data_IF_816070814119
#
_entry.id   IF_816070814119
#
_cell.length_a   1.000
_cell.length_b   1.000
_cell.length_c   1.000
_cell.angle_alpha   90.00
_cell.angle_beta   90.00
_cell.angle_gamma   90.00
#
_symmetry.space_group_name_H-M   'P 1'
#
loop_
_entity.id
_entity.type
_entity.pdbx_description
1 polymer ?
#
# COMPACT_ATOMS: atom_id res chain seq x y z
N UNK A 1 1.54 -50.04 -4.67
CA UNK A 1 2.43 -48.70 -3.75
C UNK A 1 3.37 -48.53 -4.60
N UNK A 2 3.68 -47.24 -5.18
CA UNK A 2 4.97 -46.91 -6.01
C UNK A 2 6.39 -46.34 -5.07
N UNK A 3 7.04 -47.05 -4.89
CA UNK A 3 8.52 -46.47 -4.01
C UNK A 3 8.26 -45.01 -3.87
N UNK A 4 8.65 -44.72 -3.15
CA UNK A 4 9.03 -43.16 -2.25
C UNK A 4 10.15 -42.83 -3.60
N UNK A 5 9.91 -42.39 -4.97
CA UNK A 5 10.89 -42.09 -5.64
C UNK A 5 11.80 -40.60 -4.71
N UNK A 6 12.99 -40.75 -4.54
CA UNK A 6 13.80 -40.06 -3.53
C UNK A 6 13.66 -38.53 -4.58
N UNK A 7 12.95 -37.72 -3.85
CA UNK A 7 12.60 -36.74 -4.16
C UNK A 7 14.37 -36.00 -4.32
N UNK A 8 14.31 -35.37 -5.88
CA UNK A 8 15.77 -34.71 -6.57
C UNK A 8 16.24 -33.30 -5.37
N UNK A 9 15.48 -32.92 -4.35
CA UNK A 9 15.62 -31.56 -4.32
C UNK A 9 15.94 -32.37 -2.46
N UNK A 10 15.71 -33.41 -2.10
CA UNK A 10 15.76 -34.25 -1.04
C UNK A 10 17.14 -34.97 -1.38
N UNK A 11 18.57 -34.51 -0.83
CA UNK A 11 19.51 -35.18 -0.37
C UNK A 11 19.75 -36.33 -0.12
N UNK A 12 19.47 -36.31 1.12
CA UNK A 12 19.95 -37.26 1.83
C UNK A 12 19.40 -38.91 1.69
N UNK A 13 20.63 -39.90 1.24
CA UNK A 13 19.89 -41.34 1.14
C UNK A 13 19.36 -42.02 2.81
N UNK A 14 18.96 -43.05 2.55
CA UNK A 14 18.88 -43.82 3.18
C UNK A 14 19.99 -44.00 4.13
N UNK A 15 21.38 -44.35 3.56
CA UNK A 15 22.45 -44.88 4.52
C UNK A 15 22.68 -43.64 5.04
N UNK A 16 22.49 -42.42 4.68
CA UNK A 16 22.83 -40.79 5.16
C UNK A 16 21.83 -40.47 6.54
N UNK A 17 20.51 -41.23 6.65
CA UNK A 17 19.78 -40.68 7.22
C UNK A 17 20.34 -41.70 8.79
N UNK A 18 20.35 -42.93 8.46
CA UNK A 18 20.69 -44.26 9.04
C UNK A 18 21.74 -43.79 10.11
N UNK A 19 23.25 -42.86 9.34
CA UNK A 19 24.08 -42.74 10.14
C UNK A 19 23.70 -41.33 10.96
N UNK A 20 23.00 -40.49 10.48
CA UNK A 20 22.54 -39.13 11.54
C UNK A 20 21.46 -40.32 12.78
N UNK A 21 20.63 -40.88 12.38
CA UNK A 21 19.78 -41.88 13.38
C UNK A 21 21.16 -42.24 14.69
N UNK A 22 21.69 -42.93 13.87
CA UNK A 22 23.18 -43.56 14.95
C UNK A 22 23.71 -42.70 15.30
N UNK A 23 23.99 -41.06 15.08
CA UNK A 23 24.90 -40.43 15.57
C UNK A 23 24.06 -39.20 17.09
N UNK A 24 22.67 -39.69 17.01
CA UNK A 24 21.92 -39.03 17.59
C UNK A 24 21.44 -40.40 18.98
N UNK A 25 21.56 -41.92 18.53
CA UNK A 25 21.62 -42.67 19.31
C UNK A 25 20.12 -42.89 19.40
N UNK A 26 19.41 -42.84 18.58
CA UNK A 26 18.21 -43.39 18.20
C UNK A 26 17.77 -44.63 17.22
N UNK A 27 16.85 -45.28 16.91
CA UNK A 27 16.86 -46.22 16.14
C UNK A 27 15.68 -45.74 14.78
N UNK A 28 14.87 -44.92 15.01
CA UNK A 28 14.34 -44.52 14.23
C UNK A 28 13.90 -43.01 14.39
N UNK A 29 13.27 -42.13 13.19
CA UNK A 29 12.91 -41.14 12.84
C UNK A 29 11.83 -40.94 13.84
N UNK A 30 10.55 -41.89 14.38
CA UNK A 30 9.91 -41.53 15.30
C UNK A 30 9.84 -41.70 16.50
N UNK A 31 10.92 -41.83 16.90
CA UNK A 31 11.73 -41.44 18.03
C UNK A 31 11.79 -39.85 18.55
N UNK A 32 12.30 -39.13 17.61
CA UNK A 32 11.73 -37.75 17.86
C UNK A 32 10.79 -37.05 17.70
N UNK A 33 9.70 -37.77 17.67
CA UNK A 33 8.79 -36.90 17.92
C UNK A 33 7.96 -37.76 18.96
N UNK A 34 8.84 -38.41 20.36
CA UNK A 34 8.69 -38.87 21.68
C UNK A 34 7.79 -38.12 22.61
N UNK A 35 8.05 -36.90 22.45
CA UNK A 35 7.83 -35.57 23.35
C UNK A 35 6.28 -34.89 22.76
N UNK A 36 5.82 -35.61 21.85
CA UNK A 36 3.89 -35.47 21.45
C UNK A 36 3.37 -36.19 22.21
N UNK A 37 2.73 -36.08 22.95
CA UNK A 37 1.63 -37.17 23.66
C UNK A 37 0.91 -37.91 22.24
N UNK A 38 0.80 -39.26 22.93
CA UNK A 38 0.08 -39.89 21.59
C UNK A 38 -1.66 -40.30 21.45
N UNK A 39 -2.07 -38.74 22.74
CA UNK A 39 -3.43 -39.18 22.11
C UNK A 39 -3.78 -37.51 21.03
N UNK A 40 -2.37 -36.46 20.92
CA UNK A 40 -2.82 -35.73 20.18
C UNK A 40 -1.44 -35.61 18.58
N UNK A 41 -0.96 -36.67 18.66
CA UNK A 41 -0.32 -37.60 17.87
C UNK A 41 -1.04 -38.09 16.33
N UNK A 42 -0.79 -37.47 15.35
CA UNK A 42 -1.16 -37.95 14.22
C UNK A 42 -0.58 -39.54 13.69
N UNK A 43 -1.82 -40.11 14.04
CA UNK A 43 -1.81 -41.91 13.31
C UNK A 43 -1.47 -42.40 12.26
N UNK A 44 -1.98 -41.48 11.04
CA UNK A 44 -1.88 -41.52 9.60
C UNK A 44 -1.29 -40.20 9.12
N UNK A 45 -1.23 -40.57 7.63
CA UNK A 45 -1.01 -39.40 6.88
C UNK A 45 -1.85 -38.74 6.38
N UNK A 46 -2.22 -37.22 5.96
CA UNK A 46 -3.09 -36.34 6.27
C UNK A 46 -3.92 -36.51 4.97
N UNK A 47 -4.80 -36.88 4.82
CA UNK A 47 -6.08 -36.88 3.15
C UNK A 47 -6.26 -35.90 2.65
N UNK A 48 -4.41 -35.71 1.87
CA UNK A 48 -4.28 -34.71 0.96
C UNK A 48 -4.45 -35.07 -0.35
N UNK A 49 -4.81 -34.37 -1.62
CA UNK A 49 -4.39 -35.15 -3.19
C UNK A 49 -2.97 -35.18 -3.18
N UNK A 50 -2.66 -36.18 -4.39
CA UNK A 50 -1.33 -36.87 -3.80
C UNK A 50 -0.75 -35.34 -5.09
N UNK A 51 0.78 -35.84 -5.67
CA UNK A 51 1.14 -34.65 -6.44
C UNK A 51 0.47 -34.74 -8.21
N UNK A 52 0.94 -34.09 -8.66
CA UNK A 52 -0.17 -33.81 -9.88
C UNK A 52 1.26 -33.07 -10.60
N UNK A 53 1.25 -33.41 -11.73
CA UNK A 53 2.21 -33.22 -12.68
C UNK A 53 2.35 -31.94 -12.75
N UNK A 54 3.12 -31.29 -13.70
CA UNK A 54 3.18 -29.53 -13.96
C UNK A 54 2.13 -29.07 -15.14
N UNK A 55 1.46 -30.02 -15.97
CA UNK A 55 0.34 -30.05 -17.22
C UNK A 55 -1.01 -30.17 -16.23
N UNK A 56 -1.44 -30.98 -15.62
CA UNK A 56 -2.29 -31.36 -14.74
C UNK A 56 -2.60 -29.52 -13.48
N UNK A 57 -1.59 -29.20 -13.01
CA UNK A 57 -1.79 -28.36 -11.94
C UNK A 57 -1.78 -27.17 -12.92
N UNK A 58 -1.18 -26.69 -14.06
CA UNK A 58 -1.37 -25.19 -15.32
C UNK A 58 -2.91 -25.68 -15.39
N UNK A 59 -3.46 -26.40 -15.71
CA UNK A 59 -4.87 -26.42 -16.38
C UNK A 59 -5.91 -26.19 -14.94
N UNK A 60 -5.95 -27.07 -14.10
CA UNK A 60 -6.08 -26.94 -12.80
C UNK A 60 -6.27 -25.26 -12.13
N UNK A 61 -5.41 -24.69 -12.45
CA UNK A 61 -5.24 -23.04 -11.95
C UNK A 61 -5.88 -22.42 -13.20
N UNK A 62 -5.50 -22.58 -14.21
CA UNK A 62 -6.33 -21.99 -15.39
C UNK A 62 -7.60 -21.80 -15.35
N UNK A 63 -8.24 -23.07 -14.90
CA UNK A 63 -9.75 -23.32 -14.75
C UNK A 63 -10.23 -22.43 -13.59
N UNK A 64 -9.37 -22.52 -12.26
CA UNK A 64 -9.18 -21.55 -11.17
C UNK A 64 -9.79 -20.02 -11.47
N UNK A 65 -8.54 -19.74 -12.41
CA UNK A 65 -8.70 -18.56 -12.71
C UNK A 65 -9.83 -17.78 -14.01
N UNK A 66 -10.65 -18.46 -14.72
CA UNK A 66 -11.49 -17.82 -15.19
C UNK A 66 -12.82 -17.76 -14.05
N UNK A 67 -13.01 -17.99 -13.04
CA UNK A 67 -13.78 -18.00 -11.86
C UNK A 67 -13.44 -16.23 -11.28
N UNK A 68 -12.53 -15.42 -11.54
CA UNK A 68 -12.13 -14.61 -10.72
C UNK A 68 -12.78 -13.87 -12.03
N UNK A 69 -12.97 -12.20 -11.62
CA UNK A 69 -13.21 -11.07 -12.73
C UNK A 69 -12.02 -10.34 -12.52
N UNK A 70 -11.50 -10.11 -13.70
CA UNK A 70 -10.31 -9.38 -13.78
C UNK A 70 -10.19 -8.35 -14.48
N UNK A 71 -9.52 -7.37 -14.54
CA UNK A 71 -9.33 -6.23 -15.06
C UNK A 71 -8.96 -6.57 -16.67
N UNK A 72 -8.80 -7.79 -17.02
CA UNK A 72 -8.31 -8.23 -18.18
C UNK A 72 -9.72 -8.53 -19.47
N UNK A 73 -10.45 -8.81 -18.62
CA UNK A 73 -11.77 -8.75 -18.82
C UNK A 73 -13.12 -7.99 -19.20
N UNK A 74 -12.92 -7.59 -18.10
CA UNK A 74 -13.89 -6.35 -17.59
C UNK A 74 -13.11 -4.82 -17.18
N UNK A 75 -14.02 -4.47 -17.81
CA UNK A 75 -13.49 -2.65 -17.61
C UNK A 75 -13.42 -2.45 -16.04
N UNK A 76 -12.41 -1.79 -15.45
CA UNK A 76 -12.47 -1.62 -14.05
C UNK A 76 -12.27 -0.04 -13.82
N UNK A 77 -13.26 0.26 -12.81
CA UNK A 77 -13.12 1.33 -12.09
C UNK A 77 -13.18 1.82 -10.85
N UNK A 78 -12.24 0.38 -10.20
CA UNK A 78 -11.92 -0.10 -8.72
C UNK A 78 -10.81 1.41 -8.44
N UNK A 79 -10.48 1.36 -7.17
CA UNK A 79 -9.41 1.91 -6.50
C UNK A 79 -9.60 2.05 -5.01
N UNK A 80 -9.74 2.66 -4.21
CA UNK A 80 -10.26 2.67 -3.13
C UNK A 80 -8.56 2.79 -2.20
N UNK A 81 -7.43 2.74 -2.62
CA UNK A 81 -5.96 2.94 -1.85
C UNK A 81 -5.29 1.68 -3.22
N UNK A 82 -6.14 1.19 -3.61
CA UNK A 82 -5.38 0.48 -5.22
C UNK A 82 -5.63 0.93 -6.32
N UNK A 83 -4.63 0.94 -7.25
CA UNK A 83 -5.07 1.83 -8.77
C UNK A 83 -4.43 0.97 -9.95
N UNK A 84 -5.11 0.71 -10.87
CA UNK A 84 -4.78 0.32 -12.21
C UNK A 84 -4.11 1.33 -12.63
N UNK A 85 -2.50 1.45 -13.31
CA UNK A 85 -1.94 2.28 -13.79
C UNK A 85 -0.98 2.22 -15.15
N UNK A 86 -0.56 2.71 -16.34
CA UNK A 86 0.41 2.31 -17.20
C UNK A 86 1.81 1.55 -16.47
N UNK A 87 1.97 0.38 -16.88
CA UNK A 87 3.41 -0.23 -16.36
C UNK A 87 3.58 -0.31 -17.98
N UNK A 88 5.35 0.29 -17.90
CA UNK A 88 6.16 0.34 -18.85
C UNK A 88 6.93 -1.03 -18.96
N UNK A 89 6.74 -1.50 -20.37
CA UNK A 89 7.12 -3.01 -20.32
C UNK A 89 8.95 -3.42 -20.29
N UNK A 90 9.79 -1.64 -19.76
CA UNK A 90 11.14 -2.82 -19.52
C UNK A 90 11.11 -2.35 -17.85
N UNK A 91 9.99 -1.91 -17.03
CA UNK A 91 10.31 -2.20 -15.78
C UNK A 91 10.22 -3.16 -15.01
N UNK A 92 9.44 -4.55 -15.89
CA UNK A 92 9.40 -6.46 -15.38
C UNK A 92 10.42 -6.37 -16.20
N UNK A 93 11.12 -6.14 -17.06
CA UNK A 93 12.87 -7.12 -17.49
C UNK A 93 13.67 -6.63 -17.19
N UNK A 94 13.85 -5.34 -16.54
CA UNK A 94 15.11 -4.92 -15.68
C UNK A 94 14.48 -5.75 -14.34
N UNK A 95 13.19 -5.81 -13.85
CA UNK A 95 13.49 -6.67 -12.01
C UNK A 95 13.71 -8.36 -12.27
N UNK A 96 13.53 -8.91 -13.52
CA UNK A 96 14.02 -10.59 -13.83
C UNK A 96 15.41 -10.41 -14.50
N UNK A 97 16.31 -8.99 -14.05
CA UNK A 97 17.34 -9.76 -14.24
C UNK A 97 18.15 -10.35 -13.11
N UNK A 98 18.75 -10.94 -13.08
CA UNK A 98 19.10 -11.92 -12.27
C UNK A 98 20.02 -11.45 -10.50
N UNK A 99 20.74 -10.09 -11.66
CA UNK A 99 21.07 -9.44 -10.14
C UNK A 99 20.45 -8.74 -9.09
N UNK A 100 19.29 -8.77 -9.14
CA UNK A 100 18.27 -7.91 -8.49
C UNK A 100 17.08 -9.16 -8.05
N UNK A 101 16.85 -10.09 -9.06
CA UNK A 101 15.65 -10.67 -8.65
C UNK A 101 16.19 -11.98 -7.22
N UNK A 102 17.12 -12.47 -7.56
CA UNK A 102 17.96 -13.64 -6.20
C UNK A 102 18.27 -12.14 -4.98
N UNK A 103 18.32 -11.05 -5.67
CA UNK A 103 18.82 -9.87 -4.14
C UNK A 103 18.14 -10.20 -3.21
N UNK A 104 18.09 -10.54 -1.69
CA UNK A 104 17.18 -10.21 -0.77
C UNK A 104 17.45 -9.07 -0.14
N UNK A 105 18.93 -9.31 0.77
CA UNK A 105 19.52 -7.92 1.41
C UNK A 105 20.75 -7.62 1.58
N UNK A 106 20.90 -6.21 1.75
CA UNK A 106 22.55 -5.84 1.25
C UNK A 106 22.80 -6.08 2.04
N UNK A 107 23.08 -7.03 3.47
CA UNK A 107 23.68 -7.09 4.42
C UNK A 107 24.99 -7.48 4.37
N UNK A 108 26.22 -7.56 3.25
CA UNK A 108 27.50 -6.80 3.20
C UNK A 108 27.36 -5.56 1.99
N UNK A 109 27.62 -4.88 2.51
CA UNK A 109 27.70 -3.32 1.83
C UNK A 109 28.46 -3.17 0.92
N UNK A 110 29.77 -3.67 0.69
CA UNK A 110 31.12 -3.88 -0.04
C UNK A 110 30.48 -4.73 -1.49
N UNK A 111 30.26 -5.43 -1.45
CA UNK A 111 29.62 -6.55 -2.13
C UNK A 111 28.07 -5.83 -2.89
N UNK A 112 27.56 -5.67 -2.25
CA UNK A 112 26.03 -4.88 -2.96
C UNK A 112 25.51 -3.49 -3.36
N UNK A 113 27.22 -3.21 -3.34
CA UNK A 113 26.69 -1.29 -4.61
C UNK A 113 25.87 -1.15 -4.85
N UNK A 114 25.22 -2.15 -6.20
CA UNK A 114 24.29 -1.69 -6.77
C UNK A 114 23.05 -1.81 -6.35
N UNK A 115 22.61 -2.49 -5.35
CA UNK A 115 21.43 -3.03 -5.10
C UNK A 115 21.62 -1.31 -4.12
N UNK A 116 22.21 -1.43 -3.01
CA UNK A 116 22.54 0.15 -2.05
C UNK A 116 22.61 1.47 -3.33
N UNK A 117 23.07 1.49 -3.98
CA UNK A 117 22.67 2.46 -5.36
C UNK A 117 21.67 2.84 -5.77
N UNK A 118 20.32 1.71 -5.72
CA UNK A 118 19.28 1.89 -6.52
C UNK A 118 17.97 1.59 -4.87
N UNK A 119 18.66 1.81 -3.36
CA UNK A 119 17.60 2.19 -2.58
C UNK A 119 17.85 3.50 -2.16
N UNK A 120 18.77 3.91 -2.56
CA UNK A 120 19.67 5.29 -2.36
C UNK A 120 18.71 6.28 -3.20
N UNK A 121 18.72 5.81 -4.77
CA UNK A 121 17.95 6.45 -6.02
C UNK A 121 16.59 6.50 -5.24
N UNK A 122 16.01 5.84 -5.26
CA UNK A 122 14.69 5.38 -4.78
C UNK A 122 14.48 6.56 -3.38
N UNK A 123 15.09 6.33 -2.37
CA UNK A 123 15.09 7.57 -1.55
C UNK A 123 15.38 8.79 -2.13
N UNK A 124 15.93 8.99 -2.95
CA UNK A 124 15.93 10.18 -3.22
C UNK A 124 14.76 10.86 -4.25
N UNK A 125 13.91 10.04 -5.08
CA UNK A 125 13.01 10.21 -5.41
C UNK A 125 11.56 10.44 -4.53
N UNK A 126 11.87 9.82 -3.43
CA UNK A 126 10.78 10.14 -2.51
C UNK A 126 10.93 11.54 -1.83
N UNK A 127 12.07 11.30 -1.62
CA UNK A 127 12.12 13.03 -0.77
C UNK A 127 11.68 14.15 -2.03
N UNK A 128 11.92 14.00 -3.02
CA UNK A 128 11.91 14.72 -4.96
C UNK A 128 9.64 15.34 -4.58
N UNK A 129 9.34 14.01 -4.70
CA UNK A 129 8.12 13.90 -4.44
C UNK A 129 7.37 14.56 -3.72
N UNK A 130 7.64 14.50 -2.74
CA UNK A 130 6.99 14.91 -1.15
C UNK A 130 7.56 15.95 -0.36
N UNK A 131 8.56 16.59 -1.10
CA UNK A 131 8.88 18.01 -0.61
C UNK A 131 9.90 17.66 1.17
N UNK A 132 10.52 17.06 1.24
CA UNK A 132 10.58 16.57 2.49
C UNK A 132 12.12 15.78 2.55
N UNK A 133 13.06 15.78 3.90
CA UNK A 133 14.69 15.66 3.69
C UNK A 133 14.96 14.26 3.68
N UNK A 134 14.38 13.12 4.21
CA UNK A 134 15.04 12.00 4.51
C UNK A 134 13.93 10.80 4.45
N UNK A 135 14.15 9.93 3.22
CA UNK A 135 13.02 8.56 2.74
C UNK A 135 14.17 7.51 3.61
N UNK A 136 13.18 6.16 3.92
CA UNK A 136 14.05 5.22 4.04
C UNK A 136 13.67 4.21 3.18
N UNK A 137 14.36 3.06 2.79
CA UNK A 137 14.55 2.44 1.93
C UNK A 137 13.52 1.58 1.49
N UNK A 138 12.38 1.88 1.95
CA UNK A 138 10.74 1.12 2.10
C UNK A 138 9.94 0.63 3.13
N UNK A 139 8.91 0.65 3.04
CA UNK A 139 7.94 0.21 3.97
C UNK A 139 7.10 -1.01 3.71
N UNK A 140 6.50 -1.97 4.23
CA UNK A 140 5.93 -3.29 3.40
C UNK A 140 4.43 -2.57 2.80
N UNK A 141 3.51 -1.71 2.83
CA UNK A 141 2.63 -1.24 2.47
C UNK A 141 2.39 0.20 3.37
N UNK A 142 1.25 1.07 2.88
CA UNK A 142 0.78 2.25 3.16
C UNK A 142 0.29 2.06 4.65
N UNK A 143 -0.56 1.26 5.02
CA UNK A 143 -0.80 0.86 6.17
C UNK A 143 -0.21 0.84 7.36
N UNK A 144 1.17 0.09 7.09
CA UNK A 144 2.17 0.10 7.77
C UNK A 144 2.92 1.39 7.38
N UNK A 145 3.26 1.87 7.28
CA UNK A 145 3.53 3.30 7.05
C UNK A 145 2.87 4.01 7.75
N UNK A 146 1.95 4.34 7.61
CA UNK A 146 1.08 5.66 8.61
C UNK A 146 1.08 4.75 10.03
N UNK A 147 1.27 3.31 10.20
CA UNK A 147 1.21 2.55 11.85
C UNK A 147 2.92 3.61 12.41
N UNK A 148 3.92 3.30 11.34
CA UNK A 148 4.82 3.23 11.93
C UNK A 148 5.44 4.31 12.36
N UNK A 149 4.62 5.88 11.31
CA UNK A 149 4.25 7.30 11.42
C UNK A 149 3.93 7.72 12.81
N UNK A 150 2.94 7.10 13.38
CA UNK A 150 2.26 7.20 14.40
C UNK A 150 3.38 7.07 15.66
N UNK A 151 3.85 5.35 15.25
CA UNK A 151 4.60 5.63 16.75
C UNK A 151 5.76 6.63 16.50
N UNK A 152 6.17 7.16 15.26
CA UNK A 152 7.38 7.90 15.47
C UNK A 152 6.72 9.49 16.07
N UNK A 153 6.02 9.85 15.71
CA UNK A 153 5.22 11.43 15.78
C UNK A 153 5.30 10.94 17.61
N UNK A 154 4.73 9.88 18.39
CA UNK A 154 4.75 9.36 19.89
C UNK A 154 5.99 9.66 20.31
N UNK A 155 7.07 8.94 19.87
CA UNK A 155 8.25 9.01 20.88
C UNK A 155 8.94 10.30 20.65
N UNK A 156 8.45 11.22 19.84
CA UNK A 156 8.93 12.70 19.16
C UNK A 156 7.81 13.39 20.61
N UNK A 157 6.80 13.56 20.41
CA UNK A 157 6.15 14.46 21.13
C UNK A 157 5.67 14.35 22.60
N UNK A 158 6.73 13.37 23.18
CA UNK A 158 6.82 13.13 24.70
C UNK A 158 5.54 13.29 25.79
N UNK A 159 4.65 12.38 26.61
CA UNK A 159 3.86 12.75 27.25
C UNK A 159 2.21 12.91 26.96
N UNK A 160 2.20 12.85 25.90
CA UNK A 160 0.64 13.24 24.85
C UNK A 160 0.75 11.89 24.55
N UNK A 161 -1.18 11.46 24.75
CA UNK A 161 -1.78 9.93 24.59
C UNK A 161 -2.32 10.60 23.85
N UNK A 162 -3.33 11.00 22.45
CA UNK A 162 -4.15 10.93 21.65
C UNK A 162 -3.73 11.14 20.24
N UNK A 163 -3.80 10.53 19.14
CA UNK A 163 -3.94 10.93 17.73
C UNK A 163 -5.02 10.95 17.26
N UNK A 164 -5.28 12.41 16.22
CA UNK A 164 -6.33 12.96 15.34
C UNK A 164 -5.93 12.12 14.45
N UNK A 165 -6.96 11.53 13.58
CA UNK A 165 -6.84 10.67 12.18
C UNK A 165 -8.28 11.10 11.55
N UNK A 166 -7.98 11.97 10.08
CA UNK A 166 -9.15 12.75 9.42
C UNK A 166 -10.21 10.55 9.09
N UNK A 167 -11.51 10.92 9.52
CA UNK A 167 -12.36 10.04 9.18
C UNK A 167 -12.25 9.26 7.88
N UNK A 168 -11.70 10.09 6.69
CA UNK A 168 -10.93 10.35 5.53
C UNK A 168 -10.23 9.79 5.03
N UNK A 169 -9.17 9.59 6.25
CA UNK A 169 -7.91 8.29 5.70
C UNK A 169 -8.47 7.22 5.38
N UNK A 170 -7.87 6.40 4.52
CA UNK A 170 -8.24 4.83 4.30
C UNK A 170 -8.59 4.18 5.10
N UNK A 171 -9.57 3.64 5.60
CA UNK A 171 -10.65 2.96 6.72
C UNK A 171 -9.51 1.98 6.92
N UNK A 172 -8.88 0.99 6.30
CA UNK A 172 -8.42 -0.54 6.96
C UNK A 172 -7.02 0.39 7.25
N UNK A 173 -6.63 1.75 7.22
CA UNK A 173 -5.20 2.04 7.51
C UNK A 173 -5.77 2.60 8.73
N UNK A 174 -6.15 3.03 9.01
CA UNK A 174 -6.93 3.45 10.50
C UNK A 174 -7.19 2.14 11.47
N UNK A 175 -7.73 1.35 10.61
CA UNK A 175 -7.45 0.00 11.69
C UNK A 175 -6.49 -0.90 12.05
N UNK A 176 -5.89 -1.20 10.96
CA UNK A 176 -4.16 -1.15 10.93
C UNK A 176 -3.56 -0.38 12.31
N UNK A 177 -3.56 0.57 12.26
CA UNK A 177 -3.30 1.57 13.14
C UNK A 177 -3.75 1.20 14.42
N UNK A 178 -4.83 1.24 14.58
CA UNK A 178 -6.11 0.35 16.31
C UNK A 178 -5.52 -0.82 16.49
N UNK A 179 -5.39 -1.66 15.30
CA UNK A 179 -4.39 -2.80 15.78
C UNK A 179 -2.67 -2.75 16.50
N UNK A 180 -2.03 -1.96 16.00
CA UNK A 180 -0.93 -1.47 16.32
C UNK A 180 -0.84 -0.97 17.65
N UNK A 181 -1.74 0.22 18.25
CA UNK A 181 -1.39 0.30 19.52
C UNK A 181 -2.71 0.55 20.41
N UNK A 182 -3.55 -0.70 20.00
CA UNK A 182 -4.16 -1.08 20.93
C UNK A 182 -3.81 -1.33 22.00
N UNK A 183 -2.58 -1.41 22.76
CA UNK A 183 -2.01 -2.08 23.68
C UNK A 183 -1.01 -1.05 24.36
N UNK A 184 -0.90 0.14 23.54
CA UNK A 184 0.11 1.11 24.23
C UNK A 184 -0.77 2.17 25.00
N UNK A 185 -1.78 2.29 25.31
CA UNK A 185 -2.75 3.12 26.05
C UNK A 185 -3.23 4.52 25.39
N UNK A 186 -2.98 4.33 23.69
CA UNK A 186 -3.33 5.64 23.35
C UNK A 186 -4.50 5.81 22.56
N UNK A 187 -5.25 6.88 22.55
CA UNK A 187 -6.12 7.25 22.19
C UNK A 187 -6.79 7.48 20.23
N UNK A 188 -7.06 7.01 19.76
CA UNK A 188 -7.57 7.66 18.38
C UNK A 188 -8.85 8.46 18.40
N UNK A 189 -8.79 9.80 17.74
CA UNK A 189 -9.69 10.55 18.00
C UNK A 189 -9.69 10.59 16.52
N UNK A 190 -11.24 10.27 16.06
CA UNK A 190 -11.69 10.45 14.30
C UNK A 190 -12.44 11.93 14.66
N UNK A 191 -12.01 12.00 13.39
CA UNK A 191 -12.53 13.67 12.70
C UNK A 191 -13.39 13.13 11.63
N UNK A 192 -14.36 13.70 11.14
CA UNK A 192 -15.35 13.65 10.45
C UNK A 192 -14.86 14.61 9.03
N UNK A 193 -15.96 14.62 8.19
CA UNK A 193 -15.89 15.67 6.99
C UNK A 193 -16.90 16.47 6.54
N UNK A 194 -17.12 17.78 6.13
CA UNK A 194 -17.99 18.38 5.64
C UNK A 194 -18.70 18.27 4.45
N UNK A 195 -19.85 19.07 4.02
CA UNK A 195 -19.98 18.83 2.95
C UNK A 195 -19.24 19.02 1.49
N UNK A 196 -18.27 19.60 1.72
CA UNK A 196 -17.10 19.53 0.29
C UNK A 196 -15.99 17.91 0.16
N UNK A 197 -16.11 17.17 1.34
CA UNK A 197 -15.62 16.30 1.39
C UNK A 197 -14.22 16.15 2.07
N UNK A 198 -13.77 17.33 2.46
CA UNK A 198 -12.16 17.79 3.39
C UNK A 198 -12.65 17.16 4.87
N UNK A 199 -11.35 17.24 5.51
CA UNK A 199 -11.98 17.31 7.18
C UNK A 199 -12.86 18.70 7.62
N UNK A 200 -13.37 18.29 8.55
CA UNK A 200 -14.17 19.24 8.67
C UNK A 200 -13.38 20.13 10.43
N UNK A 201 -12.89 21.11 9.72
CA UNK A 201 -12.11 22.01 10.76
C UNK A 201 -12.42 22.78 11.93
N UNK A 202 -13.46 22.79 12.32
CA UNK A 202 -13.93 22.91 13.74
C UNK A 202 -13.91 22.03 13.66
N UNK A 203 -14.04 20.98 13.88
CA UNK A 203 -14.26 19.46 14.63
C UNK A 203 -12.92 19.53 14.80
N UNK A 204 -11.45 19.55 13.63
CA UNK A 204 -9.78 19.06 13.69
C UNK A 204 -10.08 20.58 14.81
N UNK A 205 -10.06 21.45 14.95
CA UNK A 205 -9.80 22.04 16.44
C UNK A 205 -10.18 22.01 17.34
N UNK A 206 -11.52 21.83 17.93
CA UNK A 206 -12.14 21.27 18.83
C UNK A 206 -11.21 19.85 19.36
N UNK A 207 -10.98 18.71 18.41
CA UNK A 207 -9.85 17.39 18.54
C UNK A 207 -8.71 18.02 18.87
N UNK A 208 -7.92 19.17 18.41
CA UNK A 208 -6.38 19.22 18.33
C UNK A 208 -6.11 20.01 19.45
N UNK A 209 -5.90 19.04 20.75
CA UNK A 209 -5.57 19.74 22.40
C UNK A 209 -4.07 19.34 22.69
N UNK A 210 -4.03 19.80 23.78
CA UNK A 210 -2.43 19.65 24.13
C UNK A 210 -1.86 18.52 24.28
N UNK A 211 -2.83 17.45 24.37
CA UNK A 211 -3.01 15.81 24.42
C UNK A 211 -2.48 15.34 23.54
N UNK A 212 -2.70 15.63 22.31
CA UNK A 212 -2.78 15.16 20.91
C UNK A 212 -1.03 15.49 20.69
N UNK A 213 -0.65 14.32 20.30
CA UNK A 213 0.56 14.23 19.89
C UNK A 213 0.99 14.23 18.24
N UNK A 214 0.01 13.67 17.34
CA UNK A 214 0.04 14.04 15.97
C UNK A 214 -1.69 14.46 15.30
N UNK A 215 -1.43 14.77 14.45
CA UNK A 215 -2.75 14.99 13.31
C UNK A 215 -2.18 14.38 11.92
N UNK A 216 -3.13 13.28 11.55
CA UNK A 216 -2.75 12.56 10.36
C UNK A 216 -4.08 12.60 9.41
N UNK A 217 -4.07 13.06 8.18
CA UNK A 217 -4.53 13.21 7.34
C UNK A 217 -4.28 12.54 5.83
N UNK A 218 -5.20 12.50 5.08
CA UNK A 218 -4.54 12.03 3.54
C UNK A 218 -5.51 12.48 2.34
N UNK A 219 -4.54 13.05 1.58
CA UNK A 219 -4.54 13.83 0.24
C UNK A 219 -3.99 13.27 -0.90
N UNK A 220 -4.38 13.13 -2.38
CA UNK A 220 -6.42 12.81 -2.42
C UNK A 220 -6.20 11.98 -0.95
N UNK A 221 -7.43 12.38 -0.69
CA UNK A 221 -7.94 11.07 0.65
C UNK A 221 -9.42 10.19 0.44
N UNK A 222 -10.05 9.22 1.35
CA UNK A 222 -10.86 8.06 0.49
C UNK A 222 -11.52 8.46 -0.22
N UNK A 223 -12.07 9.57 -0.34
CA UNK A 223 -13.58 9.83 -0.80
C UNK A 223 -13.05 10.58 -2.35
N UNK A 224 -11.53 10.65 -2.84
CA UNK A 224 -10.97 10.77 -3.61
C UNK A 224 -10.84 12.68 -3.62
N UNK A 225 -11.18 13.65 -2.66
CA UNK A 225 -11.44 15.15 -2.35
C UNK A 225 -9.78 15.28 -1.92
N UNK A 226 -8.72 15.95 -2.01
CA UNK A 226 -8.01 17.19 -2.38
C UNK A 226 -8.08 18.13 -0.71
N UNK A 227 -7.26 17.87 0.40
CA UNK A 227 -7.82 18.69 1.18
C UNK A 227 -7.12 19.75 1.40
N UNK A 228 -6.97 20.66 2.26
CA UNK A 228 -6.45 21.93 2.48
C UNK A 228 -5.54 21.87 3.58
N UNK A 229 -4.03 21.75 3.24
CA UNK A 229 -2.78 21.65 3.91
C UNK A 229 -2.88 22.42 4.63
N UNK A 230 -2.58 23.93 4.22
CA UNK A 230 -2.18 24.88 5.54
C UNK A 230 -3.24 25.08 6.40
N UNK A 231 -4.70 24.92 5.73
CA UNK A 231 -5.90 25.34 7.38
C UNK A 231 -5.37 24.24 8.38
N UNK A 232 -5.03 22.94 7.88
CA UNK A 232 -4.92 22.14 8.29
C UNK A 232 -3.42 21.88 9.08
N UNK A 233 -2.32 22.53 8.81
CA UNK A 233 -1.13 22.89 9.45
C UNK A 233 -1.40 23.59 10.55
N UNK A 234 -1.88 24.70 10.31
CA UNK A 234 -2.45 26.35 10.95
C UNK A 234 -3.24 25.66 12.46
N UNK A 235 -3.99 24.45 12.64
CA UNK A 235 -4.80 23.97 13.75
C UNK A 235 -3.70 23.12 14.42
N UNK A 236 -3.19 22.63 13.51
CA UNK A 236 -1.44 21.59 14.31
C UNK A 236 -0.89 22.00 15.17
N UNK A 237 -0.47 23.07 14.27
CA UNK A 237 0.84 24.12 15.04
C UNK A 237 0.56 24.94 16.38
N UNK A 238 -0.62 25.52 16.65
CA UNK A 238 -1.16 25.90 17.59
C UNK A 238 -1.62 25.23 18.80
N UNK A 239 -1.12 23.83 18.59
CA UNK A 239 -0.81 22.93 19.62
C UNK A 239 0.34 21.97 19.50
N UNK A 240 1.17 22.13 18.83
CA UNK A 240 2.87 21.56 18.57
C UNK A 240 1.95 20.18 18.02
N UNK A 241 1.13 19.41 17.21
CA UNK A 241 0.86 18.31 17.01
C UNK A 241 2.11 18.09 15.72
N UNK A 242 2.35 16.56 15.60
CA UNK A 242 3.23 15.95 14.42
C UNK A 242 2.14 15.95 13.09
N UNK A 243 2.82 16.82 12.26
CA UNK A 243 1.33 16.61 11.09
C UNK A 243 2.19 15.56 9.98
N UNK A 244 1.06 14.40 9.95
CA UNK A 244 1.53 12.95 8.76
C UNK A 244 0.74 13.31 7.80
N UNK A 245 1.31 13.66 6.31
CA UNK A 245 0.32 13.61 5.15
C UNK A 245 0.29 12.28 4.98
N UNK A 246 -0.80 11.28 4.92
CA UNK A 246 -1.05 10.34 3.71
C UNK A 246 -1.38 10.24 2.62
N UNK A 247 -0.56 9.70 1.55
CA UNK A 247 -0.73 9.35 -0.07
C UNK A 247 -0.97 8.16 -0.67
N UNK A 248 -2.35 7.59 -0.50
CA UNK A 248 -2.31 6.06 -1.36
C UNK A 248 -2.15 6.65 -2.71
N UNK A 249 -2.79 7.67 -3.02
CA UNK A 249 -2.60 7.50 -4.61
C UNK A 249 -1.31 8.72 -5.46
N UNK A 250 -0.19 7.41 -4.93
CA UNK A 250 1.17 8.15 -5.43
C UNK A 250 1.16 9.01 -7.03
N UNK A 251 0.72 8.35 -8.01
CA UNK A 251 0.46 9.62 -9.15
C UNK A 251 0.13 10.94 -9.08
N UNK A 252 -0.93 11.33 -7.79
CA UNK A 252 -1.03 12.50 -7.49
C UNK A 252 -0.01 13.45 -7.59
N UNK A 253 1.40 13.24 -7.16
CA UNK A 253 2.25 14.11 -7.14
C UNK A 253 2.91 14.42 -8.76
N UNK A 254 2.28 14.09 -9.20
CA UNK A 254 2.26 14.92 -10.59
C UNK A 254 2.16 16.39 -10.79
N UNK A 255 0.53 16.74 -10.01
CA UNK A 255 0.38 17.98 -10.20
C UNK A 255 -0.27 18.30 -8.88
N UNK A 256 -0.19 17.85 -8.00
CA UNK A 256 -0.89 17.89 -6.55
C UNK A 256 1.01 18.74 -6.08
N UNK A 257 0.35 19.11 -4.54
CA UNK A 257 1.55 20.51 -4.10
C UNK A 257 1.90 19.38 -3.05
N UNK A 258 3.34 19.25 -3.36
CA UNK A 258 3.55 18.24 -2.16
C UNK A 258 3.78 18.53 -0.46
N UNK A 259 3.08 17.68 0.50
CA UNK A 259 3.15 17.90 1.71
C UNK A 259 3.82 18.41 2.73
N UNK A 260 5.47 18.42 2.37
CA UNK A 260 6.72 18.90 2.94
C UNK A 260 6.68 20.71 2.30
N UNK A 261 6.22 20.93 1.25
CA UNK A 261 5.81 22.83 1.14
C UNK A 261 5.25 23.40 1.63
N UNK A 262 4.09 22.33 2.29
CA UNK A 262 2.61 22.84 3.22
C UNK A 262 3.45 22.72 4.75
N UNK A 263 4.46 22.88 4.67
CA UNK A 263 4.76 22.10 6.63
C UNK A 263 4.65 21.19 6.87
N UNK A 264 4.04 19.56 6.82
CA UNK A 264 4.07 18.71 6.83
C UNK A 264 5.50 18.10 7.40
N UNK A 265 5.35 17.12 8.55
CA UNK A 265 6.31 16.75 9.40
C UNK A 265 6.70 15.39 8.65
N UNK A 266 5.81 14.76 8.55
CA UNK A 266 5.70 13.19 7.47
C UNK A 266 5.02 13.03 6.82
N UNK A 267 5.56 12.41 5.64
CA UNK A 267 4.87 11.71 4.86
C UNK A 267 5.11 10.45 4.23
N UNK A 268 3.45 9.82 4.55
CA UNK A 268 4.11 8.00 4.18
C UNK A 268 2.46 7.57 3.10
N UNK A 269 2.96 6.38 2.79
CA UNK A 269 1.64 6.63 1.25
C UNK A 269 2.39 5.06 1.51
N UNK A 270 1.31 5.06 -0.36
CA UNK A 270 1.82 3.90 -0.94
C UNK A 270 1.98 4.13 -2.37
N UNK A 271 3.19 3.02 -2.68
CA UNK A 271 4.03 3.40 -3.95
C UNK A 271 3.43 2.88 -4.90
N UNK A 272 2.59 1.59 -4.55
CA UNK A 272 2.07 0.88 -5.59
C UNK A 272 1.55 1.53 -7.32
N UNK A 273 0.99 2.56 -7.08
CA UNK A 273 0.77 3.16 -8.76
C UNK A 273 2.24 3.79 -9.46
N UNK A 274 3.17 3.50 -8.76
CA UNK A 274 4.60 3.58 -9.47
C UNK A 274 5.04 2.17 -10.27
N UNK A 275 4.18 2.26 -11.33
CA UNK A 275 4.60 1.13 -12.13
C UNK A 275 4.68 -0.70 -11.40
N UNK A 276 3.70 -0.81 -10.04
CA UNK A 276 3.42 -2.21 -10.18
C UNK A 276 1.60 -2.23 -10.41
N UNK A 277 1.38 -3.24 -10.75
CA UNK A 277 0.11 -3.88 -11.50
C UNK A 277 -0.57 -4.30 -10.09
N UNK A 278 -1.79 -3.79 -10.07
CA UNK A 278 -3.02 -4.64 -9.66
C UNK A 278 -3.02 -6.29 -9.54
N UNK A 279 -2.92 -6.68 -8.03
CA UNK A 279 -2.83 -8.33 -8.34
C UNK A 279 -3.47 -8.81 -6.59
N UNK A 280 -4.29 -9.60 -6.65
CA UNK A 280 -4.37 -10.27 -5.64
C UNK A 280 -4.37 -9.85 -4.39
N UNK A 281 -3.82 -8.47 -3.47
CA UNK A 281 -4.09 -7.88 -2.45
C UNK A 281 -1.91 -7.56 -2.44
N UNK A 282 -1.38 -7.75 -3.31
CA UNK A 282 -0.28 -7.27 -3.80
C UNK A 282 1.19 -8.32 -4.29
N UNK A 283 2.69 -7.78 -4.21
CA UNK A 283 2.80 -6.91 -3.25
C UNK A 283 3.36 -5.54 -3.20
N UNK A 284 2.32 -4.68 -2.81
CA UNK A 284 2.79 -3.65 -2.53
C UNK A 284 4.09 -2.57 -2.25
N UNK A 285 4.06 -1.22 -1.95
CA UNK A 285 5.91 -1.13 -1.41
C UNK A 285 4.95 0.55 -0.85
N UNK A 286 5.12 0.51 0.38
CA UNK A 286 5.14 2.09 1.81
C UNK A 286 6.17 2.68 1.54
N UNK A 287 5.82 3.68 1.70
CA UNK A 287 6.55 4.61 2.05
C UNK A 287 6.71 5.50 2.68
N UNK A 288 8.21 6.19 3.13
CA UNK A 288 8.11 7.31 4.83
C UNK A 288 9.18 7.69 4.29
N UNK A 289 8.48 9.24 4.56
CA UNK A 289 9.37 10.42 4.10
C UNK A 289 9.34 11.07 5.56
N UNK A 290 10.37 12.37 6.16
CA UNK A 290 10.31 12.56 7.20
C UNK A 290 11.08 14.40 7.10
N UNK A 291 11.09 15.34 7.95
CA UNK A 291 12.16 16.38 7.78
C UNK A 291 13.23 15.72 8.49
N UNK A 292 14.36 16.49 8.21
CA UNK A 292 15.85 15.97 8.98
C UNK A 292 15.63 15.97 10.32
N UNK A 293 14.82 16.48 11.12
CA UNK A 293 14.81 16.29 12.39
C UNK A 293 14.34 14.76 13.15
N UNK A 294 13.59 14.52 12.25
CA UNK A 294 12.88 13.17 12.76
C UNK A 294 14.15 11.54 12.18
N UNK A 295 14.75 11.98 11.35
CA UNK A 295 15.36 10.91 10.47
C UNK A 295 16.42 9.81 11.70
N UNK A 296 16.29 10.41 13.09
CA UNK A 296 16.79 9.32 14.13
C UNK A 296 15.73 8.28 14.62
N UNK A 297 14.74 8.66 14.36
CA UNK A 297 13.33 8.44 14.96
C UNK A 297 12.63 7.38 13.48
N UNK A 298 13.17 7.45 12.40
CA UNK A 298 12.62 6.63 11.74
C UNK A 298 13.10 5.11 11.51
N UNK A 299 11.75 4.47 11.57
CA UNK A 299 12.13 2.99 11.22
C UNK A 299 12.58 2.63 9.83
N UNK A 300 13.11 1.28 9.76
CA UNK A 300 13.85 0.59 8.51
C UNK A 300 15.03 1.29 8.38
N UNK A 301 15.71 0.53 7.10
CA UNK A 301 16.93 0.73 7.06
C UNK A 301 17.39 2.48 5.72
N UNK A 302 18.05 2.71 5.85
CA UNK A 302 18.91 4.04 5.19
C UNK A 302 19.94 3.73 4.86
N UNK A 303 19.90 4.40 3.29
CA UNK A 303 21.20 4.03 2.90
C UNK A 303 21.87 5.33 2.50
N UNK A 304 23.20 5.72 2.50
CA UNK A 304 24.02 6.94 2.79
C UNK A 304 25.03 6.53 1.73
N UNK A 305 25.41 7.79 0.84
CA UNK A 305 26.44 8.37 -0.29
C UNK A 305 28.16 8.19 0.63
N UNK A 306 28.63 7.65 0.49
CA UNK A 306 30.29 7.64 0.67
C UNK A 306 30.93 7.52 -0.35
N UNK A 307 32.53 7.61 0.16
CA UNK A 307 33.31 7.63 -0.61
C UNK A 307 34.30 5.65 -0.05
N UNK A 308 34.76 5.21 -1.07
CA UNK A 308 35.70 4.05 -0.45
C UNK A 308 37.31 4.77 -0.50
N UNK A 309 38.17 4.13 -0.14
CA UNK A 309 39.82 4.24 -0.06
C UNK A 309 40.84 4.60 -1.26
N UNK A 310 40.03 4.79 -2.50
CA UNK A 310 40.51 5.16 -3.63
C UNK A 310 39.85 6.82 -3.93
N UNK A 311 38.74 7.51 -3.11
CA UNK A 311 38.00 8.44 -3.09
C UNK A 311 36.73 8.00 -4.46
N UNK A 312 36.12 7.05 -4.95
CA UNK A 312 35.21 6.78 -5.13
C UNK A 312 34.44 6.64 -4.86
N UNK A 313 32.68 7.01 -5.72
CA UNK A 313 31.27 7.32 -4.84
C UNK A 313 31.42 5.73 -4.88
N UNK A 314 30.63 5.63 -3.46
CA UNK A 314 30.35 4.47 -2.89
C UNK A 314 28.91 4.49 -1.76
N UNK A 315 28.36 3.47 -1.70
CA UNK A 315 27.35 3.64 -0.69
C UNK A 315 27.36 2.54 0.75
N UNK A 316 26.75 2.86 1.54
CA UNK A 316 26.09 2.33 2.59
C UNK A 316 25.38 2.54 3.71
N UNK A 317 25.10 1.36 4.87
CA UNK A 317 24.08 1.68 5.54
C UNK A 317 24.23 2.46 6.55
N UNK A 318 23.37 3.44 6.94
CA UNK A 318 23.59 4.32 7.79
C UNK A 318 22.51 4.13 9.08
N UNK A 319 23.13 4.48 10.22
CA UNK A 319 21.95 5.06 11.33
C UNK A 319 21.64 3.54 11.71
N UNK A 320 22.27 2.23 11.19
CA UNK A 320 21.56 1.00 11.59
C UNK A 320 21.56 0.31 13.20
N UNK A 321 22.46 0.90 14.10
CA UNK A 321 22.06 1.13 15.76
C UNK A 321 20.39 1.24 15.94
N UNK A 322 19.56 1.61 15.49
CA UNK A 322 17.96 2.01 15.41
C UNK A 322 17.38 0.53 15.32
N UNK A 323 18.11 -0.60 14.70
CA UNK A 323 17.50 -1.72 14.15
C UNK A 323 17.48 -2.57 15.17
N UNK A 324 16.57 -3.65 14.94
CA UNK A 324 16.12 -4.65 16.08
C UNK A 324 17.18 -5.57 15.78
N UNK A 325 18.55 -5.86 14.92
CA UNK A 325 19.41 -7.01 15.00
C UNK A 325 20.09 -6.72 16.41
N UNK A 326 20.28 -4.82 16.05
CA UNK A 326 21.40 -4.50 16.78
C UNK A 326 20.60 -4.33 18.55
N UNK A 327 19.48 -3.25 18.59
CA UNK A 327 18.35 -3.12 19.68
C UNK A 327 17.82 -3.96 20.05
N UNK A 328 17.43 -4.89 19.76
CA UNK A 328 16.49 -5.92 19.90
C UNK A 328 15.69 -5.92 20.53
N UNK A 329 14.68 -6.40 21.59
CA UNK A 329 13.26 -5.72 22.08
C UNK A 329 13.56 -3.78 22.59
N UNK A 330 14.68 -3.44 22.52
CA UNK A 330 14.83 -2.10 22.48
C UNK A 330 14.64 -1.02 20.70
N UNK A 331 14.34 -1.76 20.15
CA UNK A 331 14.76 -1.34 17.94
C UNK A 331 13.14 -0.24 18.43
N UNK A 332 13.31 0.48 17.30
CA UNK A 332 12.65 1.67 17.23
C UNK A 332 11.41 0.83 16.44
N UNK A 333 11.36 -0.45 15.85
CA UNK A 333 10.30 -0.84 15.10
C UNK A 333 10.68 -2.31 15.07
N UNK A 334 9.68 -3.27 14.66
CA UNK A 334 9.51 -4.26 14.63
C UNK A 334 9.87 -4.64 12.56
N UNK A 335 9.84 -3.70 12.14
CA UNK A 335 10.16 -3.59 10.63
C UNK A 335 11.59 -4.66 10.48
N UNK A 336 11.88 -5.10 9.69
CA UNK A 336 13.54 -6.10 9.65
C UNK A 336 13.65 -6.19 8.06
N UNK A 337 12.81 -6.63 7.15
CA UNK A 337 12.69 -6.47 5.83
C UNK A 337 12.29 -5.22 5.11
N UNK A 338 12.51 -5.04 4.36
CA UNK A 338 11.44 -3.76 3.46
C UNK A 338 10.77 -4.71 1.99
N UNK A 339 9.91 -3.93 1.15
CA UNK A 339 9.82 -4.23 0.37
C UNK A 339 10.77 -3.96 -1.23
N UNK A 340 11.76 -4.53 -1.06
CA UNK A 340 13.03 -4.37 -2.23
C UNK A 340 12.85 -4.04 -3.27
N UNK A 341 12.33 -5.29 -3.83
CA UNK A 341 12.17 -5.79 -5.25
C UNK A 341 11.28 -4.53 -6.38
N UNK A 342 9.97 -4.01 -5.20
CA UNK A 342 8.66 -3.51 -5.21
C UNK A 342 9.59 -2.31 -5.29
N UNK A 343 9.97 -1.81 -4.62
CA UNK A 343 10.66 -0.34 -4.40
C UNK A 343 11.63 0.01 -5.76
N UNK A 344 12.46 -1.14 -5.81
CA UNK A 344 12.98 -0.94 -7.06
C UNK A 344 11.97 -0.96 -8.55
N UNK A 345 10.75 -1.49 -8.89
CA UNK A 345 10.20 -1.55 -9.55
C UNK A 345 9.51 0.17 -9.57
N UNK A 346 9.35 0.30 -8.72
CA UNK A 346 9.34 2.48 -8.54
C UNK A 346 10.38 3.03 -8.60
N UNK A 347 11.31 2.72 -8.46
CA UNK A 347 12.06 3.42 -8.58
C UNK A 347 12.57 3.61 -9.79
N UNK A 348 12.38 2.19 -11.11
CA UNK A 348 12.71 2.52 -12.47
C UNK A 348 11.63 2.90 -13.09
N UNK A 349 10.15 2.89 -12.62
CA UNK A 349 9.43 3.50 -13.13
C UNK A 349 9.17 4.87 -13.13
N UNK A 350 10.01 5.80 -11.83
CA UNK A 350 10.13 6.98 -12.01
C UNK A 350 11.23 7.45 -12.83
N UNK A 351 12.58 7.00 -13.05
CA UNK A 351 13.37 7.40 -13.64
C UNK A 351 13.46 7.05 -15.00
N UNK A 352 12.35 6.16 -15.63
CA UNK A 352 11.58 6.12 -16.75
C UNK A 352 10.47 6.98 -17.40
N UNK A 353 9.46 7.29 -16.32
CA UNK A 353 8.30 8.50 -16.67
C UNK A 353 9.61 10.32 -16.04
N UNK A 354 10.16 10.19 -15.39
CA UNK A 354 10.69 11.73 -15.17
C UNK A 354 9.62 12.35 -14.94
N UNK A 355 9.87 13.80 -14.40
CA UNK A 355 8.94 14.89 -14.25
C UNK A 355 7.63 14.66 -15.25
N UNK A 356 8.26 14.27 -16.63
CA UNK A 356 7.37 15.38 -17.36
C UNK A 356 5.96 13.86 -17.79
N UNK A 357 6.86 12.88 -17.60
CA UNK A 357 5.71 11.20 -17.70
C UNK A 357 4.48 11.20 -16.63
N UNK A 358 5.27 11.62 -15.36
CA UNK A 358 4.52 11.41 -13.83
C UNK A 358 3.64 12.55 -13.97
N UNK A 359 3.69 13.64 -14.28
CA UNK A 359 2.92 14.96 -14.87
C UNK A 359 1.98 14.87 -15.97
N UNK A 360 2.66 14.14 -16.77
CA UNK A 360 1.31 13.33 -18.22
C UNK A 360 0.39 12.69 -17.31
N UNK A 361 0.66 11.15 -16.62
CA UNK A 361 0.13 10.17 -16.24
C UNK A 361 -0.98 11.54 -15.24
N UNK A 362 -0.94 12.04 -14.19
CA UNK A 362 -1.25 12.96 -13.50
C UNK A 362 -2.68 13.81 -14.28
N UNK A 363 -2.19 14.37 -15.11
CA UNK A 363 -3.23 15.31 -15.74
C UNK A 363 -3.91 14.54 -16.60
N UNK A 364 -4.15 13.21 -17.20
CA UNK A 364 -5.12 12.29 -18.20
C UNK A 364 -5.24 11.77 -17.02
N UNK A 365 -5.08 11.28 -15.84
CA UNK A 365 -6.41 10.92 -14.52
C UNK A 365 -7.23 11.92 -14.24
N UNK A 366 -7.15 13.28 -13.86
CA UNK A 366 -7.18 14.34 -13.62
C UNK A 366 -8.52 14.70 -14.68
N UNK A 367 -8.04 15.00 -15.69
CA UNK A 367 -8.89 15.13 -17.11
C UNK A 367 -10.11 14.16 -17.03
N UNK A 368 -9.96 12.94 -17.10
CA UNK A 368 -10.63 11.91 -17.63
C UNK A 368 -11.72 11.54 -16.00
N UNK A 369 -11.36 12.18 -14.98
CA UNK A 369 -12.30 11.69 -13.83
C UNK A 369 -13.20 13.04 -14.08
N UNK A 370 -12.74 14.53 -14.08
CA UNK A 370 -13.10 15.58 -14.65
C UNK A 370 -14.83 15.31 -16.05
N UNK A 371 -13.94 14.44 -16.47
CA UNK A 371 -15.33 14.51 -18.55
C UNK A 371 -15.85 13.49 -17.38
N UNK A 372 -15.79 12.26 -17.14
CA UNK A 372 -16.90 10.85 -16.00
C UNK A 372 -17.49 11.84 -15.47
N UNK A 373 -17.50 12.68 -14.32
CA UNK A 373 -17.78 13.48 -13.81
C UNK A 373 -19.27 14.51 -14.21
N UNK A 374 -19.09 15.11 -15.27
CA UNK A 374 -19.93 15.85 -15.88
C UNK A 374 -20.27 14.78 -17.08
N UNK A 375 -20.29 13.74 -17.41
CA UNK A 375 -21.39 12.86 -18.13
C UNK A 375 -22.24 11.89 -17.25
N UNK A 376 -21.64 11.83 -15.96
CA UNK A 376 -22.81 11.35 -14.86
C UNK A 376 -23.92 12.42 -14.12
N UNK A 377 -23.17 13.78 -14.14
CA UNK A 377 -24.27 14.68 -13.86
C UNK A 377 -25.46 15.09 -14.66
N UNK A 378 -25.24 14.76 -15.93
CA UNK A 378 -25.87 14.94 -16.84
C UNK A 378 -27.52 13.38 -17.05
N UNK A 379 -27.20 12.53 -16.08
CA UNK A 379 -27.95 12.12 -16.06
C UNK A 379 -28.64 12.43 -14.26
N UNK A 380 -30.15 12.54 -14.42
CA UNK A 380 -30.68 13.27 -13.85
C UNK A 380 -31.57 12.76 -12.48
N UNK A 381 -30.76 11.61 -12.00
CA UNK A 381 -31.29 10.88 -10.48
C UNK A 381 -29.72 10.59 -10.37
N UNK A 382 -28.63 10.74 -11.21
CA UNK A 382 -27.13 10.76 -10.30
C UNK A 382 -26.17 11.81 -9.96
N UNK A 383 -26.12 12.15 -8.75
CA UNK A 383 -25.18 12.95 -8.06
C UNK A 383 -23.58 12.34 -8.01
N UNK A 384 -22.66 13.95 -7.72
CA UNK A 384 -21.72 13.82 -7.09
C UNK A 384 -21.65 14.96 -5.80
N UNK A 385 -22.16 13.97 -4.29
CA UNK A 385 -23.02 14.82 -3.70
C UNK A 385 -21.76 15.42 -3.06
N UNK A 386 -19.86 15.29 -2.91
CA UNK A 386 -18.76 15.84 -3.10
C UNK A 386 -18.76 16.73 -3.58
N UNK A 387 -18.93 18.40 -3.30
CA UNK A 387 -18.13 19.77 -3.37
C UNK A 387 -16.71 20.06 -4.17
N UNK A 388 -15.99 19.29 -3.32
CA UNK A 388 -14.41 19.54 -2.77
C UNK A 388 -13.68 19.45 -4.49
N UNK A 389 -12.73 19.93 -4.41
CA UNK A 389 -11.70 18.88 -5.91
C UNK A 389 -11.14 18.21 -5.73
N UNK A 390 -11.89 16.94 -6.32
CA UNK A 390 -10.87 15.91 -6.70
C UNK A 390 -9.98 15.47 -7.37
N UNK A 391 -9.34 14.80 -7.36
CA UNK A 391 -8.02 14.33 -7.99
C UNK A 391 -8.62 13.27 -9.31
N UNK A 392 -8.57 11.84 -9.09
CA UNK A 392 -9.21 10.71 -10.33
C UNK A 392 -10.05 9.80 -9.60
N UNK A 393 -10.40 10.13 -8.18
CA UNK A 393 -11.43 9.28 -7.61
C UNK A 393 -12.66 10.26 -6.82
N UNK A 394 -13.99 9.70 -6.93
CA UNK A 394 -14.73 10.57 -6.52
C UNK A 394 -16.13 9.56 -5.99
N UNK A 395 -16.83 9.98 -5.60
CA UNK A 395 -17.88 9.61 -4.84
C UNK A 395 -18.96 10.07 -5.69
N UNK A 396 -19.64 8.97 -6.26
CA UNK A 396 -21.26 8.86 -7.11
C UNK A 396 -22.66 8.51 -5.99
N UNK A 397 -23.40 9.18 -6.00
CA UNK A 397 -24.83 8.49 -5.22
C UNK A 397 -25.47 8.60 -6.36
N UNK A 398 -26.66 6.98 -6.35
CA UNK A 398 -27.49 6.74 -7.09
C UNK A 398 -29.05 6.80 -6.12
N UNK A 399 -30.18 6.43 -7.09
CA UNK A 399 -31.34 6.71 -6.09
C UNK A 399 -31.90 5.12 -5.42
N UNK A 400 -30.69 4.36 -6.17
CA UNK A 400 -30.92 2.63 -5.27
C UNK A 400 -29.76 1.94 -4.59
N UNK A 401 -29.67 1.32 -3.86
CA UNK A 401 -28.61 0.83 -3.33
C UNK A 401 -27.07 0.50 -4.05
N UNK A 402 -26.22 0.92 -3.84
CA UNK A 402 -24.77 0.51 -4.24
C UNK A 402 -24.59 -1.31 -5.08
N UNK A 403 -24.63 -2.07 -4.06
CA UNK A 403 -24.60 -3.29 -4.33
C UNK A 403 -25.68 -3.45 -5.50
N UNK A 404 -26.46 -3.06 -6.19
CA UNK A 404 -27.52 -3.54 -6.49
C UNK A 404 -26.97 -2.94 -8.26
N UNK A 405 -26.11 -1.84 -7.98
CA UNK A 405 -26.33 -1.08 -9.37
C UNK A 405 -24.84 -1.59 -9.75
N UNK A 406 -23.78 -2.03 -8.49
CA UNK A 406 -22.23 -2.18 -9.29
C UNK A 406 -23.02 -3.92 -9.38
N UNK A 407 -23.54 -4.28 -9.04
CA UNK A 407 -23.70 -5.97 -9.26
C UNK A 407 -24.43 -5.77 -11.11
N UNK A 408 -25.37 -4.69 -11.21
CA UNK A 408 -25.70 -4.54 -12.72
C UNK A 408 -24.65 -4.39 -13.32
N UNK A 409 -23.66 -3.79 -13.22
CA UNK A 409 -22.44 -3.05 -14.06
C UNK A 409 -21.78 -3.89 -14.38
N UNK A 410 -21.41 -4.98 -13.25
CA UNK A 410 -20.56 -6.36 -13.14
C UNK A 410 -21.26 -7.37 -14.42
N UNK A 411 -22.69 -7.75 -14.55
CA UNK A 411 -22.92 -7.87 -15.36
C UNK A 411 -22.93 -7.73 -17.11
N UNK A 412 -22.63 -6.55 -17.21
CA UNK A 412 -22.43 -5.99 -18.44
C UNK A 412 -20.64 -5.67 -18.62
N UNK A 413 -20.15 -6.55 -17.95
CA UNK A 413 -18.25 -6.52 -17.54
C UNK A 413 -17.49 -5.01 -17.33
N UNK A 414 -17.93 -4.11 -16.39
CA UNK A 414 -17.84 -3.40 -16.00
C UNK A 414 -17.76 -3.39 -14.16
N UNK A 415 -16.51 -3.60 -13.62
CA UNK A 415 -16.48 -2.97 -11.93
C UNK A 415 -16.42 -1.62 -11.85
N UNK A 416 -17.57 -1.35 -11.41
CA UNK A 416 -18.14 -0.36 -11.36
C UNK A 416 -17.86 0.72 -10.39
N UNK A 417 -16.99 0.10 -9.61
CA UNK A 417 -16.43 0.68 -8.27
C UNK A 417 -16.59 0.04 -6.94
N UNK A 418 -16.45 0.52 -5.84
CA UNK A 418 -16.48 0.45 -4.66
C UNK A 418 -17.93 0.99 -3.63
N UNK A 419 -18.32 -0.14 -3.11
CA UNK A 419 -19.53 0.68 -2.08
C UNK A 419 -19.02 1.19 -1.02
N UNK A 420 -19.25 2.70 -0.20
CA UNK A 420 -19.11 3.13 0.46
C UNK A 420 -19.41 2.41 2.00
N UNK A 421 -20.86 2.09 1.99
CA UNK A 421 -21.52 1.34 3.22
C UNK A 421 -20.83 0.37 3.66
N UNK A 422 -19.71 -0.12 2.80
CA UNK A 422 -18.68 -1.29 3.54
C UNK A 422 -17.59 -0.41 4.38
N UNK A 423 -17.72 0.64 4.59
CA UNK A 423 -16.42 1.49 5.16
C UNK A 423 -17.13 2.90 6.08
N UNK A 424 -18.35 3.01 5.58
CA UNK A 424 -19.21 4.40 6.28
C UNK A 424 -20.51 3.91 6.33
N UNK A 425 -20.94 3.58 7.32
CA UNK A 425 -22.85 3.19 7.47
C UNK A 425 -23.45 4.69 7.23
N UNK A 426 -24.80 4.36 6.84
CA UNK A 426 -25.44 5.55 6.15
C UNK A 426 -25.07 5.25 4.69
N UNK A 427 -24.32 5.34 3.90
CA UNK A 427 -23.45 5.30 2.48
C UNK A 427 -24.16 4.42 1.41
N UNK A 428 -25.08 3.82 1.66
CA UNK A 428 -25.45 2.63 1.06
C UNK A 428 -25.87 2.93 -0.47
N UNK A 429 -26.23 4.19 -1.00
CA UNK A 429 -26.99 4.11 -1.88
C UNK A 429 -25.54 4.88 -2.65
N UNK A 430 -24.28 5.00 -2.43
CA UNK A 430 -23.18 6.06 -2.00
C UNK A 430 -21.69 4.80 -3.14
N UNK A 431 -21.07 5.02 -3.80
CA UNK A 431 -19.64 4.39 -3.94
C UNK A 431 -18.90 5.11 -4.82
N UNK A 432 -17.77 4.39 -4.96
CA UNK A 432 -16.22 5.37 -5.35
C UNK A 432 -16.06 4.62 -6.28
N UNK A 433 -15.93 5.54 -7.40
CA UNK A 433 -15.12 5.32 -8.74
C UNK A 433 -13.83 5.77 -9.08
N UNK A 434 -13.21 5.18 -9.38
CA UNK A 434 -11.73 5.65 -9.87
C UNK A 434 -11.46 5.41 -11.19
N UNK A 435 -10.55 6.49 -11.51
CA UNK A 435 -10.28 6.78 -13.21
C UNK A 435 -9.05 7.05 -13.54
N UNK A 436 -8.26 6.14 -14.48
CA UNK A 436 -6.78 6.59 -14.66
C UNK A 436 -6.66 6.95 -15.94
N UNK A 437 -5.18 6.69 -16.15
CA UNK A 437 -4.85 7.27 -17.75
C UNK A 437 -5.28 5.57 -18.46
N UNK A 438 -5.74 4.92 -18.23
CA UNK A 438 -6.17 3.63 -19.14
C UNK A 438 -6.89 3.87 -20.02
N UNK A 439 -8.43 4.68 -18.94
CA UNK A 439 -9.12 4.38 -19.52
C UNK A 439 -9.70 5.41 -20.97
N UNK A 440 -9.98 5.24 -22.11
CA UNK A 440 -10.38 5.60 -23.12
C UNK A 440 -11.73 6.65 -23.08
N UNK A 441 -12.04 7.77 -23.88
CA UNK A 441 -13.11 8.04 -23.77
C UNK A 441 -14.58 6.85 -24.50
N UNK A 442 -14.31 6.10 -25.02
CA UNK A 442 -15.10 4.87 -25.43
C UNK A 442 -15.25 4.35 -24.09
N UNK A 443 -14.29 4.29 -23.57
CA UNK A 443 -14.53 3.67 -21.84
C UNK A 443 -15.14 4.40 -20.97
N UNK A 444 -15.15 5.51 -21.25
CA UNK A 444 -16.01 6.80 -20.23
C UNK A 444 -17.44 7.05 -20.39
N UNK A 445 -17.53 7.05 -21.54
CA UNK A 445 -19.15 7.31 -22.40
C UNK A 445 -19.76 5.57 -21.61
N UNK A 446 -19.27 4.50 -22.31
CA UNK A 446 -19.88 3.56 -22.19
C UNK A 446 -20.21 3.23 -20.51
N UNK A 447 -19.20 3.77 -19.94
CA UNK A 447 -19.34 3.72 -18.01
C UNK A 447 -21.02 4.39 -17.83
N UNK A 448 -20.87 5.54 -18.33
CA UNK A 448 -22.10 6.46 -17.90
C UNK A 448 -23.03 6.04 -18.89
N UNK A 449 -23.37 5.43 -20.31
CA UNK A 449 -24.02 4.96 -20.88
C UNK A 449 -24.96 3.67 -20.07
N UNK A 450 -24.37 2.66 -19.58
CA UNK A 450 -24.11 1.58 -19.16
C UNK A 450 -25.26 1.78 -17.70
N UNK A 451 -24.32 2.60 -17.00
CA UNK A 451 -25.04 3.44 -15.85
C UNK A 451 -26.36 4.02 -15.48
N UNK A 452 -26.57 4.30 -16.63
CA UNK A 452 -27.54 5.16 -17.08
C UNK A 452 -29.16 4.33 -17.45
N UNK A 453 -28.73 2.98 -18.09
CA UNK A 453 -29.57 2.00 -18.01
C UNK A 453 -29.95 0.98 -17.32
N UNK A 454 -28.59 0.65 -16.42
CA UNK A 454 -29.21 0.42 -15.06
C UNK A 454 -29.93 0.76 -14.43
N UNK A 455 -30.15 2.28 -13.99
CA UNK A 455 -30.70 2.95 -13.24
C UNK A 455 -32.48 3.24 -13.80
N UNK A 456 -32.09 3.10 -15.52
CA UNK A 456 -33.54 3.20 -15.45
C UNK A 456 -34.05 1.59 -15.58
N UNK A 457 -33.97 0.72 -15.25
CA UNK A 457 -34.17 -0.61 -15.17
C UNK A 457 -35.84 -0.46 -14.19
N UNK A 458 -36.47 -0.81 -14.17
CA UNK A 458 -37.77 -0.84 -13.72
C UNK A 458 -37.20 -1.92 -12.71
N UNK A 459 -37.15 -1.73 -11.03
CA UNK A 459 -36.38 -2.48 -10.14
C UNK A 459 -37.59 -3.27 -9.16
N UNK A 460 -38.70 -4.13 -9.44
CA UNK A 460 -39.39 -4.83 -9.05
C UNK A 460 -39.17 -5.15 -7.44
#
# INVERSE_FOLDING_TARGET
>A
MTEPTQHRYIPNAEEDVKEMLATIGIDSIDRLFESIPNDVKLKKLLEIPGPWSEIESRRWFRELATKNRSAVDHLSFLGGGSYAHSQPACVDQLLLRAEFLTSYTPYQPEVSQGTLQSIFEYQTHQCLLTGLDVANASLYDGSTALCEAVLLAERVAKNRSKIVIAKSVHPQYTDTVRAYIQNLGYEVVEVGWGADGRIDLDALRAACTSDVFAVAIQSPNFLGVLEDYDAIRTIADGEGAVKIAVVAEATSFGIVSPPGEHGFDICVGEGQAWGVPTQFGGPYVGFMVVRDALKRHMPGRLVGETVDVDGRRAYVLTLATREQHIRRGKATSNICTNEALIALAANIYLSLMGKDGLREVAVQCLQKAAYLREKLAAISTVTTPLSGPVYNEFVVRTPYAARDILADLEHEKILGGIPLADFYPGHENEFLVAVTELHSREHLDRYASVLSACISRERR
#
